data_IF_166023331626
#
_entry.id   IF_166023331626
#
_cell.length_a   1.000
_cell.length_b   1.000
_cell.length_c   1.000
_cell.angle_alpha   90.00
_cell.angle_beta   90.00
_cell.angle_gamma   90.00
#
_symmetry.space_group_name_H-M   'P 1'
#
loop_
_entity.id
_entity.type
_entity.pdbx_description
1 polymer ?
#
# COMPACT_ATOMS: atom_id res chain seq x y z
N UNK A 1 20.46 22.25 -17.21
CA UNK A 1 19.27 21.13 -16.37
C UNK A 1 19.04 20.02 -17.59
N UNK A 2 19.54 18.77 -16.77
CA UNK A 2 18.94 17.87 -17.24
C UNK A 2 17.22 18.13 -17.29
N UNK A 3 16.44 17.50 -18.79
CA UNK A 3 15.02 17.67 -18.37
C UNK A 3 14.80 16.35 -17.05
N UNK A 4 13.87 17.21 -16.34
CA UNK A 4 13.03 16.76 -15.04
C UNK A 4 12.58 15.55 -15.12
N UNK A 5 12.23 15.06 -16.09
CA UNK A 5 11.16 13.40 -16.67
C UNK A 5 12.55 12.70 -17.29
N UNK A 6 13.62 13.11 -18.01
CA UNK A 6 14.56 12.45 -18.73
C UNK A 6 15.66 11.67 -17.02
N UNK A 7 14.50 10.17 -17.74
CA UNK A 7 15.41 9.27 -16.46
C UNK A 7 15.14 7.99 -17.25
N UNK A 8 16.42 7.26 -17.12
CA UNK A 8 16.15 5.48 -17.32
C UNK A 8 15.44 4.80 -16.26
N UNK A 9 13.94 4.41 -16.53
CA UNK A 9 13.57 3.55 -15.27
C UNK A 9 13.54 1.71 -15.77
N UNK A 10 14.03 1.34 -15.00
CA UNK A 10 13.98 -0.28 -15.32
C UNK A 10 12.72 -0.99 -15.69
N UNK A 11 13.06 -1.62 -16.45
CA UNK A 11 11.94 -2.53 -17.51
C UNK A 11 11.42 -3.20 -16.54
N UNK A 12 11.79 -3.87 -15.27
CA UNK A 12 10.73 -4.79 -14.39
C UNK A 12 10.04 -3.46 -13.67
N UNK A 13 10.11 -2.32 -13.74
CA UNK A 13 9.29 -1.26 -12.69
C UNK A 13 7.92 -1.29 -13.50
N UNK A 14 7.99 -1.44 -14.82
CA UNK A 14 7.76 -0.45 -15.93
C UNK A 14 6.41 -1.98 -16.86
N UNK A 15 5.44 -2.97 -15.56
CA UNK A 15 5.20 -3.94 -16.15
C UNK A 15 3.67 -3.32 -15.98
N UNK A 16 2.89 -3.86 -17.25
CA UNK A 16 1.13 -4.27 -17.20
C UNK A 16 0.72 -5.72 -16.73
N UNK A 17 -0.59 -5.53 -16.93
CA UNK A 17 -1.52 -6.51 -16.60
C UNK A 17 -1.11 -7.45 -17.28
N UNK A 18 -0.65 -7.88 -18.99
CA UNK A 18 -0.06 -8.67 -19.34
C UNK A 18 1.06 -9.53 -18.73
N UNK A 19 1.68 -8.56 -17.91
CA UNK A 19 3.12 -9.30 -17.72
C UNK A 19 2.63 -10.41 -16.16
N UNK A 20 1.64 -9.82 -15.82
CA UNK A 20 0.97 -10.81 -14.55
C UNK A 20 -0.10 -11.42 -14.97
N UNK A 21 -0.40 -12.19 -15.53
CA UNK A 21 -2.12 -12.44 -15.65
C UNK A 21 -2.61 -13.37 -14.70
N UNK A 22 -2.44 -13.76 -13.85
CA UNK A 22 -3.11 -13.69 -12.72
C UNK A 22 -2.10 -13.63 -11.11
N UNK A 23 -2.34 -13.79 -10.28
CA UNK A 23 -2.19 -13.75 -9.09
C UNK A 23 -1.25 -14.20 -8.75
N UNK A 24 -1.03 -15.88 -8.82
CA UNK A 24 0.70 -16.12 -9.48
C UNK A 24 1.71 -16.24 -9.59
N UNK A 25 1.24 -15.60 -10.61
CA UNK A 25 2.94 -14.47 -11.27
C UNK A 25 3.40 -13.67 -9.78
N UNK A 26 2.62 -13.10 -9.36
CA UNK A 26 3.37 -12.54 -8.57
C UNK A 26 3.79 -13.25 -6.99
N UNK A 27 3.05 -14.75 -6.85
CA UNK A 27 3.45 -14.90 -5.59
C UNK A 27 4.85 -15.33 -5.34
N UNK A 28 5.03 -15.60 -3.92
CA UNK A 28 6.26 -16.25 -3.32
C UNK A 28 5.57 -16.82 -2.58
N UNK A 29 6.39 -18.75 -2.34
CA UNK A 29 5.74 -19.41 -1.75
C UNK A 29 6.45 -19.81 -0.17
N UNK A 30 5.50 -19.66 0.91
CA UNK A 30 6.33 -19.93 2.29
C UNK A 30 6.28 -21.15 2.61
N UNK A 31 6.73 -21.80 2.42
CA UNK A 31 7.35 -23.29 3.19
C UNK A 31 7.37 -23.46 4.37
N UNK A 32 6.53 -24.49 5.04
CA UNK A 32 6.49 -24.84 6.52
C UNK A 32 8.34 -24.70 7.27
N UNK A 33 9.21 -24.85 6.52
CA UNK A 33 10.22 -24.83 7.12
C UNK A 33 10.73 -23.51 7.27
N UNK A 34 10.32 -22.58 6.34
CA UNK A 34 10.76 -21.19 6.18
C UNK A 34 10.26 -20.41 7.52
N UNK A 35 8.54 -20.79 7.58
CA UNK A 35 8.05 -19.70 9.10
C UNK A 35 7.77 -20.64 10.28
N UNK A 36 8.29 -21.99 10.05
CA UNK A 36 8.04 -22.55 11.13
C UNK A 36 8.70 -21.81 12.62
N UNK A 37 10.30 -21.69 12.80
CA UNK A 37 10.83 -21.34 13.82
C UNK A 37 10.29 -19.50 13.97
N UNK A 38 9.87 -18.90 13.31
CA UNK A 38 9.14 -17.69 13.83
C UNK A 38 7.80 -18.15 14.42
N UNK A 39 7.08 -19.06 14.01
CA UNK A 39 5.72 -19.67 14.39
C UNK A 39 5.98 -20.04 16.04
N UNK A 40 7.22 -21.01 16.08
CA UNK A 40 7.08 -21.61 16.89
C UNK A 40 7.38 -20.33 18.10
N UNK A 41 8.24 -19.24 17.91
CA UNK A 41 8.61 -18.10 19.03
C UNK A 41 7.46 -17.02 19.04
N UNK A 42 6.34 -17.15 18.08
CA UNK A 42 5.15 -15.94 18.35
C UNK A 42 4.18 -16.49 18.98
N UNK A 43 4.05 -18.13 19.21
CA UNK A 43 3.52 -18.75 20.29
C UNK A 43 4.08 -18.43 21.66
N UNK A 44 5.47 -18.90 21.43
CA UNK A 44 5.99 -18.65 23.32
C UNK A 44 5.32 -17.22 23.62
N UNK A 45 5.96 -16.06 22.96
CA UNK A 45 5.86 -14.53 22.69
C UNK A 45 4.32 -14.36 23.21
N UNK A 46 3.39 -15.00 22.40
CA UNK A 46 1.87 -14.84 22.48
C UNK A 46 1.17 -15.23 24.00
N UNK A 47 1.97 -16.50 24.59
CA UNK A 47 1.65 -16.85 26.01
C UNK A 47 2.29 -16.78 27.31
N UNK A 48 3.40 -15.80 26.97
CA UNK A 48 4.13 -14.58 27.70
C UNK A 48 2.95 -13.83 28.09
N UNK A 49 2.08 -13.18 26.67
CA UNK A 49 1.64 -12.14 26.93
C UNK A 49 2.30 -10.54 26.33
N UNK A 50 3.15 -11.10 25.53
CA UNK A 50 4.14 -9.74 25.00
C UNK A 50 3.09 -9.05 24.14
N UNK A 51 3.46 -7.89 24.11
CA UNK A 51 3.12 -7.15 23.16
C UNK A 51 3.33 -6.59 21.69
N UNK A 52 2.24 -6.90 20.61
CA UNK A 52 3.06 -7.39 18.92
C UNK A 52 3.77 -6.60 18.67
N UNK A 53 3.43 -4.67 19.42
CA UNK A 53 4.28 -3.91 18.67
C UNK A 53 5.84 -3.48 19.06
N UNK A 54 6.12 -4.88 20.61
CA UNK A 54 7.63 -4.34 21.57
C UNK A 54 8.32 -5.33 20.95
N UNK A 55 7.34 -6.56 20.24
CA UNK A 55 8.74 -7.85 20.16
C UNK A 55 9.92 -7.30 18.86
N UNK A 56 10.93 -7.87 19.35
CA UNK A 56 11.95 -7.46 18.16
C UNK A 56 12.37 -8.22 17.33
N UNK A 57 13.17 -8.40 16.54
CA UNK A 57 13.74 -9.39 15.30
C UNK A 57 14.47 -10.25 15.71
N UNK A 58 15.07 -10.26 16.82
CA UNK A 58 15.95 -11.30 18.06
C UNK A 58 14.54 -11.55 18.74
N UNK A 59 14.12 -11.60 19.16
CA UNK A 59 13.05 -11.95 20.06
C UNK A 59 11.98 -13.23 19.50
N UNK A 60 11.30 -12.67 17.87
CA UNK A 60 10.72 -13.67 16.69
C UNK A 60 12.33 -14.87 16.13
N UNK A 61 13.18 -14.40 16.08
CA UNK A 61 14.21 -15.50 16.05
C UNK A 61 14.13 -15.29 14.25
N UNK A 62 13.91 -14.08 13.64
CA UNK A 62 13.75 -14.39 11.89
C UNK A 62 14.99 -14.54 10.78
N UNK A 63 15.94 -14.79 11.68
CA UNK A 63 17.37 -15.04 10.87
C UNK A 63 17.20 -16.72 10.00
N UNK A 64 16.24 -17.03 9.67
CA UNK A 64 15.69 -18.50 9.48
C UNK A 64 15.11 -17.64 7.66
N UNK A 65 14.53 -16.77 7.84
CA UNK A 65 13.37 -16.12 6.61
C UNK A 65 14.31 -14.98 6.03
N UNK A 66 15.75 -14.54 6.35
CA UNK A 66 16.57 -13.72 5.74
C UNK A 66 16.64 -14.05 4.22
N UNK A 67 16.89 -15.40 3.83
CA UNK A 67 16.88 -15.88 2.49
C UNK A 67 15.70 -15.36 1.32
N UNK A 68 14.40 -15.71 1.73
CA UNK A 68 13.49 -15.22 1.20
C UNK A 68 12.77 -13.97 1.20
N UNK A 69 12.73 -13.58 2.39
CA UNK A 69 13.02 -11.88 2.70
C UNK A 69 13.70 -11.12 1.94
N UNK A 70 15.25 -11.38 1.82
CA UNK A 70 15.92 -10.67 0.59
C UNK A 70 15.67 -10.45 -0.81
N UNK A 71 15.35 -11.57 -1.27
CA UNK A 71 14.28 -11.81 -2.51
C UNK A 71 12.98 -10.89 -2.73
N UNK A 72 12.46 -10.77 -1.67
CA UNK A 72 11.16 -10.17 -1.59
C UNK A 72 11.69 -8.83 -1.80
N UNK A 73 12.47 -8.69 -0.57
CA UNK A 73 13.12 -6.94 -0.61
C UNK A 73 13.41 -6.45 -2.19
N UNK A 74 14.73 -7.27 -2.52
CA UNK A 74 15.34 -7.18 -4.17
C UNK A 74 13.66 -6.81 -5.15
N UNK A 75 12.57 -7.55 -5.37
CA UNK A 75 11.34 -7.70 -6.05
C UNK A 75 10.80 -5.89 -5.19
N UNK A 76 10.68 -6.03 -4.14
CA UNK A 76 9.95 -4.59 -3.65
C UNK A 76 10.85 -3.42 -4.19
N UNK A 77 12.43 -3.55 -4.02
CA UNK A 77 12.55 -2.13 -3.95
C UNK A 77 13.54 -1.51 -5.26
N UNK A 78 13.49 -2.62 -6.24
CA UNK A 78 14.61 -2.69 -7.26
C UNK A 78 13.74 -3.43 -8.51
N UNK A 79 12.25 -4.78 -8.61
CA UNK A 79 12.17 -4.76 -9.65
C UNK A 79 10.59 -4.48 -9.92
N UNK A 80 9.48 -5.22 -9.60
CA UNK A 80 8.17 -4.55 -10.19
C UNK A 80 7.84 -3.83 -8.83
N UNK A 81 8.14 -3.84 -7.71
CA UNK A 81 7.62 -2.74 -6.58
C UNK A 81 6.39 -3.97 -6.11
N UNK A 82 5.99 -4.75 -6.38
CA UNK A 82 4.75 -5.53 -5.42
C UNK A 82 5.05 -7.11 -5.89
N UNK A 83 4.49 -7.90 -5.03
CA UNK A 83 5.25 -9.36 -4.42
C UNK A 83 3.86 -10.02 -3.43
N UNK A 84 3.42 -11.17 -3.90
CA UNK A 84 2.38 -11.74 -2.81
C UNK A 84 2.92 -13.03 -2.52
N UNK A 85 2.64 -12.97 -1.04
CA UNK A 85 3.73 -13.66 -0.28
C UNK A 85 2.04 -14.86 0.40
N UNK A 86 2.56 -15.91 0.45
CA UNK A 86 1.68 -17.07 0.48
C UNK A 86 2.19 -18.05 1.53
N UNK A 87 1.33 -18.61 2.06
CA UNK A 87 1.59 -19.77 2.84
C UNK A 87 2.06 -19.50 4.33
N UNK A 88 1.22 -18.00 5.04
CA UNK A 88 0.98 -18.26 5.97
C UNK A 88 -0.24 -18.90 6.94
N UNK A 89 0.06 -19.36 7.60
CA UNK A 89 -1.16 -20.49 8.41
C UNK A 89 -1.84 -20.30 9.22
N UNK A 90 -2.51 -19.35 8.82
CA UNK A 90 -4.24 -18.15 9.96
C UNK A 90 -4.58 -18.72 10.17
N UNK A 91 -4.92 -20.18 9.60
CA UNK A 91 -6.21 -21.30 10.24
C UNK A 91 -5.64 -21.52 11.33
N UNK A 92 -4.51 -21.79 11.61
CA UNK A 92 -3.61 -23.01 12.63
C UNK A 92 -3.28 -21.92 14.03
N UNK A 93 -3.40 -20.74 14.16
CA UNK A 93 -2.94 -19.60 15.08
C UNK A 93 -3.87 -18.75 15.51
N UNK A 94 -4.02 -18.56 17.16
CA UNK A 94 -4.70 -17.74 17.16
C UNK A 94 -4.41 -15.92 16.72
N UNK A 95 -5.13 -15.36 16.65
CA UNK A 95 -4.78 -13.62 16.85
C UNK A 95 -3.59 -13.46 16.97
N UNK A 96 -3.29 -13.14 18.45
CA UNK A 96 -1.71 -12.52 18.60
C UNK A 96 -0.95 -13.34 18.18
N UNK A 97 -0.77 -14.59 18.04
CA UNK A 97 0.05 -15.64 17.21
C UNK A 97 0.25 -14.85 16.10
N UNK A 98 -0.52 -14.61 14.95
CA UNK A 98 -1.00 -14.24 13.66
C UNK A 98 -0.25 -12.87 13.68
N UNK A 99 -0.93 -12.06 14.42
CA UNK A 99 -0.08 -10.83 14.92
C UNK A 99 1.36 -10.53 14.92
N UNK A 100 1.70 -11.37 15.76
CA UNK A 100 3.38 -11.60 16.12
C UNK A 100 3.70 -12.21 15.13
N UNK A 101 3.45 -13.25 14.17
CA UNK A 101 3.99 -13.76 12.71
C UNK A 101 4.19 -12.57 12.07
N UNK A 102 3.24 -11.81 11.80
CA UNK A 102 2.95 -10.83 10.49
C UNK A 102 3.96 -9.92 10.88
N UNK A 103 4.08 -9.12 12.23
CA UNK A 103 5.33 -8.35 12.88
C UNK A 103 6.72 -8.66 12.15
N UNK A 104 6.54 -10.14 12.65
CA UNK A 104 8.10 -10.60 12.34
C UNK A 104 8.37 -10.55 10.98
N UNK A 105 7.94 -10.68 10.01
CA UNK A 105 7.73 -10.55 8.76
C UNK A 105 8.39 -9.40 7.79
N UNK A 106 7.12 -8.26 8.87
CA UNK A 106 7.38 -6.43 8.88
C UNK A 106 8.41 -6.10 8.90
N UNK A 107 9.26 -6.45 10.34
CA UNK A 107 10.50 -6.46 10.78
C UNK A 107 11.86 -6.92 9.75
N UNK A 108 11.38 -8.26 8.98
CA UNK A 108 12.46 -8.08 8.05
C UNK A 108 12.52 -7.29 6.63
N UNK A 109 11.32 -6.45 6.70
CA UNK A 109 11.24 -5.60 5.44
C UNK A 109 12.05 -4.52 5.70
N UNK A 110 11.92 -4.06 7.67
CA UNK A 110 12.22 -2.65 7.65
C UNK A 110 11.71 -2.45 8.92
N UNK A 111 11.62 -1.02 8.92
CA UNK A 111 10.88 -0.15 10.25
C UNK A 111 9.40 -0.33 10.29
N UNK A 112 8.62 -0.83 11.52
CA UNK A 112 7.40 -0.67 11.60
C UNK A 112 7.20 1.08 11.92
N UNK A 113 6.43 1.81 10.88
CA UNK A 113 5.65 3.48 11.41
C UNK A 113 4.50 3.25 11.56
N UNK A 114 4.05 4.31 12.38
CA UNK A 114 2.73 4.75 12.60
C UNK A 114 1.95 5.17 11.54
N UNK A 115 0.15 4.53 11.59
CA UNK A 115 -0.63 4.21 10.61
C UNK A 115 -1.54 5.18 10.91
N UNK A 116 -1.62 5.71 12.11
CA UNK A 116 -2.62 6.95 12.21
C UNK A 116 -1.63 7.87 13.36
N UNK A 117 -2.35 8.66 14.04
CA UNK A 117 -1.59 9.59 14.98
C UNK A 117 -2.11 9.33 16.29
N UNK A 118 -3.06 7.71 16.39
CA UNK A 118 -2.85 7.17 17.50
C UNK A 118 -1.79 6.27 17.46
N UNK A 119 -0.74 6.28 17.03
CA UNK A 119 0.15 5.02 17.50
C UNK A 119 0.10 4.03 16.68
N UNK A 120 -0.62 3.64 16.54
CA UNK A 120 -0.47 1.89 15.76
C UNK A 120 0.07 1.96 14.96
N UNK A 121 0.99 0.65 14.93
CA UNK A 121 2.08 0.29 14.23
C UNK A 121 1.55 -0.74 12.91
N UNK A 122 0.86 -2.19 13.80
CA UNK A 122 -0.26 -3.12 13.14
C UNK A 122 -1.63 -2.57 13.49
N UNK A 123 -2.43 -2.75 12.07
CA UNK A 123 -3.52 -1.97 11.86
C UNK A 123 -4.36 -3.42 11.58
N UNK A 124 -6.04 -2.79 12.08
CA UNK A 124 -6.93 -3.84 11.73
C UNK A 124 -7.76 -3.39 10.66
N UNK A 125 -7.96 -3.31 9.56
CA UNK A 125 -8.47 -3.70 7.89
C UNK A 125 -9.66 -4.21 8.27
N UNK A 126 -11.07 -3.82 8.51
CA UNK A 126 -12.40 -4.06 8.64
C UNK A 126 -13.32 -2.72 8.76
N UNK A 127 -14.35 -3.53 8.30
CA UNK A 127 -15.60 -2.29 8.01
C UNK A 127 -15.85 -1.87 9.74
N UNK A 128 -15.38 -0.75 10.04
CA UNK A 128 -16.02 -0.28 11.29
C UNK A 128 -17.31 1.18 11.01
N UNK A 129 -17.96 0.99 10.17
CA UNK A 129 -18.94 2.22 9.99
C UNK A 129 -19.93 2.22 10.53
N UNK A 130 -20.26 1.41 11.24
CA UNK A 130 -21.30 0.89 12.18
C UNK A 130 -21.40 1.69 13.75
N UNK A 131 -19.73 1.81 14.09
CA UNK A 131 -19.51 2.33 15.15
C UNK A 131 -18.75 3.58 14.77
N UNK A 132 -17.94 4.17 13.91
CA UNK A 132 -17.69 5.24 13.10
C UNK A 132 -17.99 5.78 11.84
N UNK A 133 -19.46 6.21 11.87
CA UNK A 133 -19.77 6.74 10.19
C UNK A 133 -18.49 7.84 9.94
N UNK A 134 -17.33 8.28 10.63
CA UNK A 134 -16.53 9.26 9.99
C UNK A 134 -15.03 8.11 9.47
N UNK A 135 -15.30 6.73 9.81
CA UNK A 135 -14.05 5.77 9.84
C UNK A 135 -13.41 5.95 8.16
N UNK A 136 -12.02 6.46 8.38
CA UNK A 136 -11.11 6.07 7.10
C UNK A 136 -11.51 4.85 6.49
N UNK A 137 -10.47 5.57 4.96
CA UNK A 137 -11.15 4.93 4.01
C UNK A 137 -11.11 3.16 3.74
N UNK A 138 -10.13 2.93 4.70
CA UNK A 138 -9.56 1.50 4.62
C UNK A 138 -10.05 0.98 5.84
N UNK A 139 -10.87 1.73 6.67
CA UNK A 139 -12.31 1.21 7.65
C UNK A 139 -13.59 1.41 7.27
N UNK A 140 -13.78 1.46 6.03
CA UNK A 140 -15.82 0.92 5.58
C UNK A 140 -14.98 0.29 4.19
N UNK A 141 -16.59 0.22 3.76
CA UNK A 141 -16.82 -0.50 2.23
C UNK A 141 -17.06 -0.03 1.03
N UNK A 142 -16.69 0.98 1.21
CA UNK A 142 -17.19 1.89 -0.73
C UNK A 142 -15.59 1.66 -1.00
N UNK A 143 -15.63 2.14 -2.40
CA UNK A 143 -14.14 2.30 -3.18
C UNK A 143 -13.33 2.83 -3.00
N UNK A 144 -12.12 2.22 -3.05
CA UNK A 144 -11.00 3.00 -3.00
C UNK A 144 -10.02 3.05 -4.10
N UNK A 145 -10.47 4.73 -4.84
CA UNK A 145 -9.76 4.68 -6.05
C UNK A 145 -7.82 4.54 -5.70
N UNK A 146 -7.23 4.46 -6.93
CA UNK A 146 -5.76 4.71 -7.22
C UNK A 146 -5.23 5.51 -6.32
N UNK A 147 -4.35 5.23 -5.37
CA UNK A 147 -3.79 6.06 -4.01
C UNK A 147 -2.42 5.42 -3.61
N UNK A 148 -1.70 6.14 -3.17
CA UNK A 148 -0.55 5.49 -1.79
C UNK A 148 -0.59 6.16 -0.85
N UNK A 149 -0.02 5.01 -0.13
CA UNK A 149 0.11 5.83 1.58
C UNK A 149 1.13 6.48 2.04
N UNK A 150 1.08 7.17 3.55
CA UNK A 150 2.44 7.48 3.96
C UNK A 150 3.23 6.91 4.47
N UNK A 151 4.09 5.95 3.52
CA UNK A 151 4.81 4.95 4.06
C UNK A 151 5.94 4.71 2.64
N UNK A 152 7.09 3.99 2.77
CA UNK A 152 7.97 3.16 1.72
C UNK A 152 7.25 1.90 1.66
N UNK A 153 6.85 1.25 2.42
CA UNK A 153 6.66 -0.20 1.76
C UNK A 153 4.85 -0.59 2.66
N UNK A 154 4.12 -0.90 1.76
CA UNK A 154 2.65 -1.02 2.44
C UNK A 154 2.62 -2.52 2.46
N UNK A 155 1.84 -3.24 3.40
CA UNK A 155 1.26 -4.49 3.03
C UNK A 155 -0.33 -4.76 3.79
N UNK A 156 -0.61 -5.91 3.14
CA UNK A 156 -1.97 -6.13 3.77
C UNK A 156 -1.98 -7.97 3.90
N UNK A 157 -2.21 -8.22 5.16
CA UNK A 157 -2.03 -9.93 5.20
C UNK A 157 -4.08 -10.32 5.43
N UNK A 158 -4.30 -11.07 4.52
CA UNK A 158 -5.82 -11.26 4.84
C UNK A 158 -6.22 -12.61 6.04
N UNK A 159 -6.82 -12.23 6.85
CA UNK A 159 -7.32 -13.21 7.44
C UNK A 159 -8.64 -13.85 7.32
N UNK A 160 -9.44 -12.88 6.59
CA UNK A 160 -10.51 -13.60 5.61
C UNK A 160 -10.89 -12.58 5.11
N UNK A 161 -11.52 -12.89 3.68
CA UNK A 161 -11.90 -12.19 2.49
C UNK A 161 -13.35 -11.91 2.63
N UNK A 162 -13.79 -10.33 2.11
CA UNK A 162 -14.73 -10.47 2.04
C UNK A 162 -16.52 -11.80 1.69
N UNK A 163 -17.36 -11.54 1.91
CA UNK A 163 -18.08 -12.30 1.11
C UNK A 163 -18.55 -12.53 -0.41
N UNK A 164 -18.24 -10.90 -0.56
CA UNK A 164 -18.56 -10.43 -2.36
C UNK A 164 -17.67 -9.15 -2.72
N UNK A 165 -16.88 -9.37 -3.69
CA UNK A 165 -16.04 -7.97 -3.89
C UNK A 165 -14.56 -7.39 -2.82
N UNK A 166 -14.59 -6.60 -3.01
CA UNK A 166 -12.59 -6.50 -2.18
C UNK A 166 -11.98 -6.52 -3.11
N UNK A 167 -12.02 -6.81 -3.95
CA UNK A 167 -10.87 -6.84 -5.29
C UNK A 167 -9.79 -6.45 -5.03
N UNK A 168 -8.76 -6.23 -4.87
CA UNK A 168 -7.61 -4.99 -5.05
C UNK A 168 -6.67 -4.74 -6.47
N UNK A 169 -6.46 -3.47 -6.54
CA UNK A 169 -6.48 -3.83 -7.82
C UNK A 169 -4.69 -2.83 -7.45
N UNK A 170 -3.73 -3.40 -8.92
CA UNK A 170 -2.75 -2.60 -8.47
C UNK A 170 -2.37 -2.58 -10.10
N UNK A 171 -1.17 -1.11 -10.21
CA UNK A 171 -0.53 -0.54 -11.14
C UNK A 171 0.94 0.34 -11.00
N UNK A 172 1.64 -0.26 -11.87
CA UNK A 172 2.34 0.31 -11.90
C UNK A 172 2.68 2.21 -11.97
N UNK A 173 2.78 2.89 -11.01
CA UNK A 173 3.12 4.50 -11.70
C UNK A 173 4.33 4.74 -12.08
N UNK A 174 5.03 3.97 -12.42
CA UNK A 174 6.23 4.22 -13.47
C UNK A 174 5.64 3.95 -14.94
N UNK A 175 5.08 2.71 -15.02
CA UNK A 175 4.17 2.92 -16.21
C UNK A 175 3.68 3.67 -16.20
N UNK A 176 2.75 4.62 -16.26
CA UNK A 176 2.31 5.57 -16.15
C UNK A 176 3.14 6.88 -16.60
N UNK A 177 3.40 6.93 -15.77
CA UNK A 177 4.97 7.68 -16.05
C UNK A 177 5.24 7.72 -17.28
N UNK A 178 5.39 6.92 -17.51
CA UNK A 178 6.14 6.53 -19.05
C UNK A 178 5.21 7.01 -20.20
N UNK A 179 4.45 6.38 -20.18
CA UNK A 179 2.65 6.88 -21.30
C UNK A 179 2.61 7.93 -20.89
N UNK A 180 2.57 9.11 -19.81
CA UNK A 180 2.18 10.45 -19.93
C UNK A 180 3.90 10.91 -20.28
N UNK A 181 4.72 10.23 -19.98
CA UNK A 181 6.05 10.88 -20.78
C UNK A 181 6.08 10.78 -22.18
N UNK A 182 5.78 10.04 -23.19
CA UNK A 182 5.44 9.94 -24.26
C UNK A 182 5.08 10.51 -24.75
N UNK A 183 2.87 10.44 -24.16
CA UNK A 183 1.79 10.85 -24.84
C UNK A 183 1.48 12.40 -24.77
N UNK A 184 1.83 13.21 -23.02
CA UNK A 184 1.25 13.80 -22.50
C UNK A 184 2.23 14.85 -21.96
N UNK A 185 3.63 14.92 -22.14
CA UNK A 185 4.79 16.01 -21.47
C UNK A 185 3.87 16.75 -20.51
N UNK A 186 2.85 17.89 -21.55
CA UNK A 186 2.83 19.02 -20.62
C UNK A 186 1.55 18.27 -19.46
N UNK A 187 1.32 17.35 -19.29
CA UNK A 187 0.36 17.11 -18.25
C UNK A 187 1.56 16.65 -17.19
N UNK A 188 2.42 15.61 -17.51
CA UNK A 188 3.17 15.23 -16.74
C UNK A 188 4.18 16.15 -15.88
N UNK A 189 4.39 17.93 -16.32
CA UNK A 189 4.98 18.20 -16.05
C UNK A 189 4.23 19.33 -14.90
N UNK A 190 2.68 19.18 -15.10
CA UNK A 190 1.79 19.40 -13.97
C UNK A 190 2.14 18.26 -12.62
N UNK A 191 2.25 17.55 -12.60
CA UNK A 191 2.19 16.38 -12.16
C UNK A 191 3.66 16.32 -11.04
N UNK A 192 4.64 17.11 -11.81
CA UNK A 192 5.92 17.35 -10.97
C UNK A 192 5.86 18.97 -10.31
N UNK A 193 5.13 19.14 -10.81
CA UNK A 193 5.03 20.59 -9.64
C UNK A 193 4.25 20.81 -8.67
N UNK A 194 3.26 19.52 -8.89
CA UNK A 194 2.52 19.12 -7.16
C UNK A 194 1.39 19.81 -6.56
N UNK A 195 0.84 19.85 -6.17
CA UNK A 195 -0.50 20.08 -5.42
C UNK A 195 -0.41 20.60 -3.69
N UNK A 196 -1.07 21.16 -3.40
CA UNK A 196 -1.65 21.38 -2.18
C UNK A 196 -2.48 19.75 -1.29
N UNK A 197 -2.34 19.14 -0.36
CA UNK A 197 -2.64 18.39 0.17
C UNK A 197 -3.11 19.02 1.66
N UNK A 198 -4.51 18.50 1.86
CA UNK A 198 -5.29 18.52 3.28
C UNK A 198 -4.34 17.16 3.93
N UNK A 199 -4.37 17.37 5.19
CA UNK A 199 -3.87 16.41 5.97
C UNK A 199 -4.68 15.87 6.76
N UNK A 200 -6.51 15.72 6.62
CA UNK A 200 -7.51 15.03 7.27
C UNK A 200 -7.12 14.62 8.71
N UNK A 201 -6.53 15.28 9.82
CA UNK A 201 -6.44 15.36 10.95
C UNK A 201 -4.89 14.51 11.04
N UNK A 202 -4.30 14.15 10.30
CA UNK A 202 -3.10 13.32 10.14
C UNK A 202 -2.01 14.71 10.78
N UNK A 203 -1.84 15.92 10.88
CA UNK A 203 -1.44 17.09 10.73
C UNK A 203 -0.69 17.04 12.35
N UNK A 204 0.38 17.08 13.01
CA UNK A 204 1.07 17.39 14.22
C UNK A 204 0.02 18.46 14.61
N UNK A 205 0.62 18.08 15.86
CA UNK A 205 -0.27 19.43 17.40
C UNK A 205 0.13 20.81 16.55
N UNK A 206 -0.79 21.65 16.78
CA UNK A 206 -0.18 23.33 15.68
C UNK A 206 0.15 23.59 14.12
N UNK A 207 0.35 22.21 13.82
CA UNK A 207 0.72 21.74 11.81
C UNK A 207 -0.78 22.28 11.31
N UNK A 208 -0.67 23.26 10.05
CA UNK A 208 -1.99 23.30 9.32
C UNK A 208 -2.37 22.00 8.92
N UNK A 209 -3.72 22.14 9.03
CA UNK A 209 -4.34 20.93 7.61
C UNK A 209 -4.27 20.92 6.76
N UNK A 210 -3.56 21.91 6.24
CA UNK A 210 -3.17 21.90 4.79
C UNK A 210 -1.35 21.86 4.37
N UNK A 211 -0.66 21.28 3.18
CA UNK A 211 0.54 21.74 3.54
C UNK A 211 0.93 22.70 2.69
N UNK A 212 1.81 23.69 3.38
CA UNK A 212 2.41 25.24 3.42
C UNK A 212 3.00 25.07 2.11
N UNK A 213 3.11 24.04 1.13
CA UNK A 213 3.84 24.24 -0.01
C UNK A 213 3.25 23.30 -0.77
N UNK A 214 3.26 23.33 -2.44
CA UNK A 214 2.79 22.35 -3.40
C UNK A 214 4.25 20.73 -2.86
N UNK A 215 3.20 19.89 -2.69
CA UNK A 215 3.67 18.21 -3.01
C UNK A 215 3.47 18.02 -4.39
N UNK A 216 4.93 17.16 -5.02
CA UNK A 216 4.85 17.00 -6.16
C UNK A 216 4.02 15.28 -6.17
N UNK A 217 3.40 15.23 -7.40
CA UNK A 217 2.59 13.71 -7.65
C UNK A 217 3.68 12.94 -7.75
N UNK A 218 4.66 13.15 -9.02
CA UNK A 218 6.25 12.34 -9.76
C UNK A 218 7.46 13.58 -9.00
N UNK A 219 8.53 12.84 -8.15
CA UNK A 219 9.57 13.13 -7.90
C UNK A 219 10.60 12.50 -8.33
N UNK A 220 11.45 13.39 -8.95
CA UNK A 220 13.00 12.26 -9.22
C UNK A 220 14.45 12.65 -8.46
N UNK A 221 15.17 11.67 -7.53
CA UNK A 221 16.36 12.38 -6.63
C UNK A 221 17.07 10.56 -6.90
N UNK A 222 18.25 11.39 -7.24
CA UNK A 222 19.19 10.02 -7.47
C UNK A 222 19.06 9.06 -8.45
N UNK A 223 18.47 9.49 -9.79
CA UNK A 223 17.81 8.32 -10.65
C UNK A 223 16.91 7.56 -10.62
N UNK A 224 16.00 7.81 -9.28
CA UNK A 224 15.03 7.34 -9.18
C UNK A 224 13.85 8.03 -9.49
N UNK A 225 12.63 7.80 -9.95
CA UNK A 225 11.23 8.27 -9.51
C UNK A 225 10.94 7.71 -8.37
N UNK A 226 9.46 8.25 -7.76
CA UNK A 226 8.58 8.11 -6.66
C UNK A 226 7.12 8.84 -7.35
N UNK A 227 6.23 8.07 -6.10
CA UNK A 227 4.90 8.74 -6.84
C UNK A 227 4.19 8.97 -5.56
N UNK A 228 3.75 9.84 -5.39
CA UNK A 228 3.01 10.25 -4.14
C UNK A 228 1.52 10.50 -4.61
N UNK A 229 0.70 9.99 -4.21
CA UNK A 229 -1.32 10.50 -5.29
C UNK A 229 -2.28 10.39 -3.79
N UNK A 230 -2.49 11.17 -3.90
CA UNK A 230 -4.21 11.18 -3.11
C UNK A 230 -5.14 12.31 -3.44
N UNK A 231 -5.85 11.98 -4.70
CA UNK A 231 -6.80 12.82 -5.53
C UNK A 231 -7.81 13.42 -4.69
N UNK A 232 -8.32 12.63 -3.20
CA UNK A 232 -9.20 13.00 -2.37
C UNK A 232 -8.95 14.19 -1.35
N UNK A 233 -7.23 14.04 -1.55
CA UNK A 233 -6.46 15.30 -0.31
C UNK A 233 -6.53 16.56 -1.30
N UNK A 234 -6.20 16.43 -2.26
CA UNK A 234 -6.21 17.29 -3.16
C UNK A 234 -7.52 18.32 -3.65
N UNK A 235 -8.40 17.80 -3.59
CA UNK A 235 -9.61 18.16 -4.10
C UNK A 235 -10.24 19.28 -2.96
N UNK A 236 -9.91 18.58 -1.31
CA UNK A 236 -9.81 18.83 -0.23
C UNK A 236 -9.58 19.78 0.34
N UNK A 237 -8.25 20.14 -0.22
CA UNK A 237 -7.79 21.32 -0.01
C UNK A 237 -8.21 22.26 -0.64
N UNK A 238 -8.22 22.39 -2.29
CA UNK A 238 -8.73 23.23 -3.03
C UNK A 238 -10.68 23.51 -2.58
N UNK A 239 -11.15 22.82 -1.51
CA UNK A 239 -12.62 23.35 -1.93
C UNK A 239 -12.73 23.93 0.01
N UNK A 240 -11.49 23.74 0.44
CA UNK A 240 -11.74 24.05 2.09
C UNK A 240 -11.13 25.44 1.80
N UNK A 241 -9.95 26.05 0.78
CA UNK A 241 -9.34 27.10 0.95
C UNK A 241 -9.56 27.90 -0.39
N UNK A 242 -10.00 28.71 -0.59
CA UNK A 242 -10.81 29.35 -1.87
C UNK A 242 -9.57 30.05 -2.25
N UNK A 243 -8.15 30.22 -1.92
CA UNK A 243 -6.93 30.91 -2.54
C UNK A 243 -5.90 29.39 -3.27
N UNK A 244 -6.57 28.18 -2.98
CA UNK A 244 -5.86 26.68 -3.31
C UNK A 244 -6.60 26.40 -5.00
N UNK A 245 -6.06 26.93 -5.89
CA UNK A 245 -5.95 26.81 -6.84
C UNK A 245 -6.38 25.64 -7.59
N UNK A 246 -7.09 25.07 -8.18
CA UNK A 246 -6.79 23.79 -9.72
C UNK A 246 -7.14 24.01 -10.87
N UNK A 247 -5.84 24.85 -11.55
CA UNK A 247 -6.13 25.25 -12.81
C UNK A 247 -6.87 24.26 -14.09
N UNK A 248 -7.37 24.72 -14.97
CA UNK A 248 -7.56 23.55 -15.73
C UNK A 248 -7.00 22.52 -16.57
N UNK A 249 -5.56 22.90 -16.58
CA UNK A 249 -4.36 22.28 -16.87
C UNK A 249 -4.32 21.11 -16.05
N UNK A 250 -3.67 21.68 -14.57
CA UNK A 250 -4.01 20.63 -13.57
C UNK A 250 -5.01 19.64 -13.39
N UNK A 251 -6.14 20.24 -13.60
CA UNK A 251 -7.23 19.00 -13.64
C UNK A 251 -7.37 18.22 -14.48
N UNK A 252 -6.70 18.81 -15.75
CA UNK A 252 -7.08 17.40 -16.68
C UNK A 252 -5.29 16.67 -16.49
N UNK A 253 -4.32 16.98 -15.83
CA UNK A 253 -3.07 16.11 -15.45
C UNK A 253 -3.35 15.12 -14.64
N UNK A 254 -3.95 15.19 -13.86
CA UNK A 254 -4.57 14.46 -12.48
C UNK A 254 -5.93 13.49 -13.42
N UNK A 255 -6.51 14.32 -13.84
CA UNK A 255 -8.07 13.31 -14.39
C UNK A 255 -7.22 12.30 -15.63
N UNK A 256 -6.24 12.53 -16.75
CA UNK A 256 -5.63 11.67 -17.09
C UNK A 256 -4.71 10.63 -16.21
N UNK A 257 -3.98 11.10 -15.74
CA UNK A 257 -3.29 9.89 -14.55
C UNK A 257 -4.08 8.88 -13.97
N UNK A 258 -5.82 8.87 -13.37
CA UNK A 258 -6.30 9.03 -13.24
C UNK A 258 -6.76 7.88 -14.13
N UNK A 259 -7.28 8.38 -15.23
CA UNK A 259 -7.70 7.58 -16.81
C UNK A 259 -6.86 6.14 -17.02
N UNK A 260 -5.60 6.65 -16.78
CA UNK A 260 -4.15 5.91 -16.90
C UNK A 260 -4.35 4.74 -15.80
N UNK A 261 -4.29 4.97 -14.65
CA UNK A 261 -4.19 4.07 -13.41
C UNK A 261 -5.86 3.27 -13.54
N UNK A 262 -6.74 3.50 -14.28
CA UNK A 262 -7.80 3.20 -14.58
C UNK A 262 -8.01 1.54 -15.56
N UNK A 263 -6.89 2.02 -16.51
CA UNK A 263 -7.07 1.12 -17.46
C UNK A 263 -6.32 -0.37 -17.49
N UNK A 264 -7.52 -1.43 -17.46
CA UNK A 264 -7.71 -2.77 -17.17
C UNK A 264 -6.17 -3.27 -17.91
N UNK A 265 -5.60 -2.50 -18.87
CA UNK A 265 -4.41 -3.26 -19.51
C UNK A 265 -2.98 -2.74 -18.77
N UNK A 266 -3.09 -1.61 -17.75
CA UNK A 266 -2.26 -1.63 -17.00
C UNK A 266 -2.52 -1.79 -15.41
N UNK A 267 -3.36 -2.71 -14.70
CA UNK A 267 -3.56 -2.98 -13.61
C UNK A 267 -3.59 -4.40 -12.99
N UNK A 268 -3.55 -5.16 -12.28
CA UNK A 268 -3.85 -6.62 -12.07
C UNK A 268 -4.72 -6.13 -10.60
N UNK A 269 -5.94 -7.54 -10.90
CA UNK A 269 -6.44 -7.22 -10.22
C UNK A 269 -6.85 -8.70 -9.64
N UNK A 270 -7.00 -9.02 -8.10
CA UNK A 270 -7.76 -9.88 -7.60
C UNK A 270 -7.87 -9.90 -6.09
N UNK A 271 -8.85 -10.92 -5.32
CA UNK A 271 -9.07 -11.10 -4.23
C UNK A 271 -7.41 -11.94 -3.33
N UNK A 272 -7.75 -11.22 -1.98
CA UNK A 272 -6.88 -11.93 -1.24
C UNK A 272 -7.32 -13.06 -0.57
N UNK A 273 -6.77 -14.20 -0.78
CA UNK A 273 -7.32 -15.43 0.19
C UNK A 273 -6.42 -15.44 1.23
N UNK A 274 -7.10 -16.08 2.61
CA UNK A 274 -6.54 -16.37 4.05
C UNK A 274 -5.52 -16.40 4.13
N UNK A 275 -4.00 -15.88 4.38
CA UNK A 275 -3.16 -16.49 4.56
C UNK A 275 -2.18 -16.11 3.68
N UNK A 276 -2.73 -15.28 2.37
CA UNK A 276 -2.11 -14.28 1.90
C UNK A 276 -1.84 -12.80 1.74
N UNK A 277 -0.71 -12.72 1.79
CA UNK A 277 -0.20 -11.35 2.25
C UNK A 277 0.26 -10.48 0.99
N UNK A 278 -0.42 -9.67 0.66
CA UNK A 278 0.06 -8.70 -0.44
C UNK A 278 1.35 -7.24 0.29
N UNK A 279 2.74 -7.58 -0.48
CA UNK A 279 3.42 -6.72 0.10
C UNK A 279 3.56 -5.41 -1.48
N UNK A 280 4.03 -4.14 -1.38
CA UNK A 280 3.92 -3.05 -2.42
C UNK A 280 4.95 -2.21 -2.12
N UNK A 281 5.72 -1.71 -2.91
CA UNK A 281 6.80 -0.71 -2.78
C UNK A 281 5.70 0.92 -3.15
N UNK A 282 4.98 1.62 -2.11
CA UNK A 282 4.16 2.69 -2.43
C UNK A 282 4.62 3.86 -2.87
N UNK A 283 6.06 3.87 -3.37
CA UNK A 283 6.71 5.03 -4.31
C UNK A 283 6.33 4.47 -5.52
N UNK A 284 6.56 3.40 -5.94
CA UNK A 284 6.19 3.13 -7.33
C UNK A 284 4.93 1.94 -7.64
N UNK A 285 3.90 1.78 -6.73
CA UNK A 285 2.68 0.73 -6.90
C UNK A 285 1.56 1.86 -6.29
N UNK A 286 0.45 2.45 -7.21
CA UNK A 286 -0.59 2.55 -6.89
C UNK A 286 -1.58 1.21 -6.16
N UNK A 287 -2.30 1.22 -5.33
CA UNK A 287 -3.61 0.68 -5.15
C UNK A 287 -5.04 1.16 -4.69
N UNK A 288 -5.44 0.21 -5.10
CA UNK A 288 -7.12 0.62 -5.06
C UNK A 288 -7.95 -0.66 -4.86
N UNK A 289 -8.93 -0.57 -4.17
CA UNK A 289 -10.01 -1.45 -3.83
C UNK A 289 -11.70 -1.13 -3.94
N UNK A 290 -12.19 -2.51 -4.77
CA UNK A 290 -13.71 -2.20 -4.97
C UNK A 290 -14.19 -2.08 -3.88
N UNK A 291 -15.63 -1.93 -4.03
CA UNK A 291 -17.02 -2.14 -3.16
C UNK A 291 -17.07 -3.39 -2.71
N UNK A 292 -17.17 -3.40 -1.36
CA UNK A 292 -17.82 -4.97 -1.38
C UNK A 292 -18.68 -5.13 -0.68
N UNK A 293 -19.36 -6.25 -0.26
CA UNK A 293 -20.39 -7.00 0.89
C UNK A 293 -19.52 -8.01 1.48
N UNK A 294 -19.89 -7.66 3.62
CA UNK A 294 -19.76 -8.25 4.49
C UNK A 294 -20.66 -9.52 4.92
N UNK A 295 -20.63 -10.76 5.41
CA UNK A 295 -21.57 -11.39 5.86
C UNK A 295 -21.75 -10.51 7.25
N UNK A 296 -23.36 -11.13 7.32
CA UNK A 296 -23.86 -10.46 8.60
C UNK A 296 -23.38 -11.31 10.15
N UNK A 297 -22.88 -12.06 10.58
CA UNK A 297 -22.10 -12.85 11.16
C UNK A 297 -20.58 -11.90 11.12
N UNK A 298 -20.12 -11.60 12.67
CA UNK A 298 -18.86 -10.30 12.56
C UNK A 298 -18.10 -11.29 12.48
N UNK A 299 -17.73 -12.40 13.43
CA UNK A 299 -16.96 -13.20 13.09
C UNK A 299 -16.41 -13.42 11.62
N UNK A 300 -17.47 -13.51 10.53
CA UNK A 300 -16.80 -14.31 9.50
C UNK A 300 -16.87 -12.97 8.12
N UNK A 301 -17.07 -11.56 9.01
CA UNK A 301 -16.56 -9.93 7.96
C UNK A 301 -14.88 -9.98 7.97
N UNK A 302 -15.12 -9.67 6.63
CA UNK A 302 -13.40 -9.06 6.10
C UNK A 302 -12.73 -8.79 7.21
N UNK A 303 -11.64 -9.35 7.29
CA UNK A 303 -10.72 -9.10 8.13
C UNK A 303 -9.61 -9.02 7.15
N UNK A 304 -8.40 -7.66 7.32
CA UNK A 304 -6.53 -7.01 7.10
C UNK A 304 -6.16 -7.26 8.33
N UNK A 305 -4.89 -7.59 8.28
CA UNK A 305 -3.85 -6.59 8.79
C UNK A 305 -2.78 -5.78 7.96
#
# INVERSE_FOLDING_TARGET
MEPWHDVEISESALWRASDYPDKESLAVDLSRADIGPLIDRARLLAQEGQAVATATAEDLNIGPLAPIMDRLRSTLMSGSGIALLRGLPVDDLSQTEIELVYWGIGLCLGRPVSQSVMGERLGHVRDMTATDPHARAYRNRNELTPHTDPADLLSFLCLRPAKTGGVSRFVSSLTIHEQMRSARPDLLAQLYQGFRYHRFGEQGEGDPAITPHRIPVFSRRGGLVSCRYVRQYIEMAAAEHPEILISPLEREALDYFEAQAGMASLHVEFTLDAGEAILANNFTVLHARSSYEDHTEPELKRHLL
#
